data_IF_736306808974
#
_entry.id   IF_736306808974
#
_cell.length_a   1.000
_cell.length_b   1.000
_cell.length_c   1.000
_cell.angle_alpha   90.00
_cell.angle_beta   90.00
_cell.angle_gamma   90.00
#
_symmetry.space_group_name_H-M   'P 1'
#
loop_
_entity.id
_entity.type
_entity.pdbx_description
1 polymer ?
#
# COMPACT_ATOMS: atom_id res chain seq x y z
N UNK A 1 -20.22 0.95 -8.41
CA UNK A 1 -20.11 1.94 -7.16
C UNK A 1 -19.85 1.09 -5.65
N UNK A 2 -18.68 1.01 -5.33
CA UNK A 2 -17.97 0.68 -4.76
C UNK A 2 -17.95 1.31 -3.13
N UNK A 3 -18.68 0.68 -1.99
CA UNK A 3 -19.28 1.04 -0.85
C UNK A 3 -18.76 2.28 -0.48
N UNK A 4 -19.73 3.02 0.31
CA UNK A 4 -18.93 4.45 1.05
C UNK A 4 -18.42 3.67 2.50
N UNK A 5 -18.68 2.44 2.57
CA UNK A 5 -17.78 1.54 3.62
C UNK A 5 -16.21 1.51 3.30
N UNK A 6 -15.60 2.19 2.67
CA UNK A 6 -13.89 2.31 2.28
C UNK A 6 -13.22 3.17 3.36
N UNK A 7 -11.77 2.55 3.00
CA UNK A 7 -10.41 2.74 4.22
C UNK A 7 -9.29 2.58 2.98
N UNK A 8 -8.25 3.92 2.99
CA UNK A 8 -7.34 3.58 2.04
C UNK A 8 -5.99 2.80 2.84
N UNK A 9 -5.72 1.50 2.97
CA UNK A 9 -4.51 1.58 3.94
C UNK A 9 -3.34 1.09 3.21
N UNK A 10 -1.91 1.73 3.58
CA UNK A 10 -0.81 1.59 2.69
C UNK A 10 0.11 1.86 3.20
N UNK A 11 1.24 1.36 2.79
CA UNK A 11 2.85 1.26 3.16
C UNK A 11 3.65 2.08 2.46
N UNK A 12 4.52 2.83 3.44
CA UNK A 12 4.70 3.75 1.82
C UNK A 12 6.70 4.17 2.63
N UNK A 13 7.25 4.37 1.92
CA UNK A 13 8.98 4.79 2.64
C UNK A 13 9.18 6.35 1.78
N UNK A 14 9.53 6.78 2.78
CA UNK A 14 10.33 7.92 2.38
C UNK A 14 12.00 7.95 2.29
N UNK A 15 13.11 9.37 2.19
CA UNK A 15 14.08 9.14 2.15
C UNK A 15 14.76 9.06 0.59
N UNK A 16 15.63 8.26 0.14
CA UNK A 16 16.17 8.12 -0.90
C UNK A 16 15.73 6.87 -1.26
N UNK A 17 14.74 7.00 -2.58
CA UNK A 17 14.35 5.92 -3.52
C UNK A 17 14.50 6.00 -4.86
N UNK A 18 14.47 4.94 -5.37
CA UNK A 18 14.71 4.16 -6.31
C UNK A 18 14.36 5.19 -7.59
N UNK A 19 14.37 5.79 -9.02
CA UNK A 19 14.09 6.46 -9.75
C UNK A 19 13.67 7.87 -9.39
N UNK A 20 13.64 8.63 -7.71
CA UNK A 20 13.29 9.58 -7.64
C UNK A 20 13.95 10.49 -6.87
N UNK A 21 14.92 9.52 -6.01
CA UNK A 21 15.80 10.29 -5.24
C UNK A 21 15.35 10.61 -3.82
N UNK A 22 16.22 11.64 -3.41
CA UNK A 22 15.11 11.82 -1.84
C UNK A 22 13.53 12.30 -1.69
N UNK A 23 12.97 11.69 -1.28
CA UNK A 23 11.62 12.48 -1.37
C UNK A 23 10.74 12.78 0.11
N UNK A 24 10.45 13.58 0.33
CA UNK A 24 9.33 13.65 2.13
C UNK A 24 8.17 12.91 2.23
N UNK A 25 7.46 12.69 0.76
CA UNK A 25 6.24 11.82 1.21
C UNK A 25 6.52 10.99 0.33
N UNK A 26 6.18 9.78 0.43
CA UNK A 26 6.89 8.16 -0.16
C UNK A 26 5.47 8.60 -1.40
N UNK A 27 6.01 7.65 -2.37
CA UNK A 27 5.19 7.42 -3.89
C UNK A 27 3.88 6.89 -3.54
N UNK A 28 3.41 5.58 -2.81
CA UNK A 28 2.53 5.09 -2.55
C UNK A 28 1.67 5.69 -1.51
N UNK A 29 2.03 6.58 -0.42
CA UNK A 29 1.40 7.59 0.19
C UNK A 29 0.64 8.69 -1.01
N UNK A 30 1.27 9.25 -1.47
CA UNK A 30 0.94 10.23 -2.89
C UNK A 30 -0.27 9.61 -3.72
N UNK A 31 -0.50 8.31 -4.04
CA UNK A 31 -1.17 7.84 -4.61
C UNK A 31 -2.58 7.50 -3.87
N UNK A 32 -2.31 7.26 -2.72
CA UNK A 32 -3.02 6.89 -0.95
C UNK A 32 -3.71 8.03 -1.11
N UNK A 33 -3.36 9.15 -1.44
CA UNK A 33 -4.17 10.57 -0.68
C UNK A 33 -5.18 11.12 -1.77
N UNK A 34 -4.51 10.66 -3.38
CA UNK A 34 -5.86 11.24 -4.43
C UNK A 34 -6.37 9.92 -4.48
N UNK A 35 -6.39 8.14 -3.90
CA UNK A 35 -7.79 7.85 -3.84
C UNK A 35 -8.71 8.08 -2.84
N UNK A 36 -7.99 8.47 -1.47
CA UNK A 36 -8.88 8.54 -0.42
C UNK A 36 -9.91 9.81 -0.80
N UNK A 37 -8.79 10.49 -1.50
CA UNK A 37 -9.69 12.02 -1.90
C UNK A 37 -10.60 12.01 -2.84
N UNK A 38 -10.57 11.04 -3.88
CA UNK A 38 -11.50 10.93 -5.14
C UNK A 38 -12.69 9.91 -4.37
N UNK A 39 -12.57 9.33 -3.50
CA UNK A 39 -14.18 8.41 -2.65
C UNK A 39 -14.24 8.16 -1.03
N UNK A 40 -13.62 9.73 -0.91
CA UNK A 40 -14.22 9.98 0.49
C UNK A 40 -13.69 9.22 1.49
N UNK A 41 -12.62 8.39 1.69
CA UNK A 41 -12.65 7.76 2.31
C UNK A 41 -11.03 8.17 3.35
N UNK A 42 -11.11 7.83 4.69
CA UNK A 42 -9.84 7.96 5.50
C UNK A 42 -8.52 7.01 4.94
N UNK A 43 -7.73 7.54 5.62
CA UNK A 43 -6.18 6.89 5.50
C UNK A 43 -5.81 5.76 6.46
N UNK A 44 -5.29 5.00 6.25
CA UNK A 44 -4.43 4.33 7.47
C UNK A 44 -3.04 4.07 6.75
N UNK A 45 -1.68 4.17 7.44
CA UNK A 45 -0.58 4.09 7.00
C UNK A 45 -0.27 2.17 7.91
N UNK A 46 0.34 1.72 7.46
CA UNK A 46 0.93 0.83 8.15
C UNK A 46 2.64 1.49 8.01
N UNK A 47 3.21 1.10 9.48
CA UNK A 47 4.56 1.77 9.85
C UNK A 47 5.16 0.74 10.67
N UNK A 48 6.34 0.11 10.10
CA UNK A 48 7.36 -0.85 10.73
C UNK A 48 7.86 -0.17 11.90
N UNK A 49 7.53 -1.03 13.08
CA UNK A 49 8.16 -0.73 14.17
C UNK A 49 9.95 0.01 14.24
N UNK A 50 10.51 -1.09 13.58
CA UNK A 50 11.86 -1.00 13.20
C UNK A 50 11.74 0.04 11.66
N UNK A 51 11.74 1.46 11.53
CA UNK A 51 11.44 2.15 10.21
C UNK A 51 12.89 1.28 9.62
N UNK A 52 12.55 1.71 7.87
CA UNK A 52 13.40 1.32 6.79
C UNK A 52 14.51 2.60 7.18
N UNK A 53 15.77 2.48 6.33
CA UNK A 53 16.62 3.77 6.60
C UNK A 53 16.50 4.37 5.45
N UNK A 54 16.93 5.83 5.70
CA UNK A 54 16.48 6.79 4.45
C UNK A 54 17.54 6.83 3.36
N UNK A 55 18.88 5.64 4.04
CA UNK A 55 19.81 5.41 2.49
C UNK A 55 19.10 4.64 1.91
N UNK A 56 19.44 4.58 0.53
CA UNK A 56 18.44 3.33 -0.36
C UNK A 56 19.07 2.36 -0.47
N UNK A 57 20.60 1.80 -0.43
CA UNK A 57 21.20 0.70 -0.38
C UNK A 57 21.09 0.06 0.55
N UNK A 58 20.72 1.02 2.37
CA UNK A 58 20.67 0.32 3.35
C UNK A 58 19.08 -0.50 3.40
N UNK A 59 18.40 0.15 2.94
CA UNK A 59 17.05 -0.15 2.90
C UNK A 59 16.91 -1.51 2.10
N UNK A 60 17.48 -0.85 0.88
CA UNK A 60 17.26 -2.62 0.24
C UNK A 60 18.01 -3.90 0.72
N UNK A 61 19.18 -3.50 1.44
CA UNK A 61 20.03 -4.60 2.17
C UNK A 61 19.07 -5.02 3.01
N UNK A 62 18.36 -4.21 3.78
CA UNK A 62 17.19 -4.82 4.86
C UNK A 62 16.11 -5.38 4.16
N UNK A 63 15.62 -4.90 3.19
CA UNK A 63 14.73 -5.31 2.75
C UNK A 63 15.11 -7.28 1.91
N UNK A 64 16.13 -7.04 1.55
CA UNK A 64 16.62 -8.48 1.05
C UNK A 64 16.92 -9.08 2.09
N UNK A 65 17.16 -8.66 2.78
CA UNK A 65 16.89 -9.74 4.83
C UNK A 65 15.82 -10.50 5.08
N UNK A 66 14.80 -9.46 5.05
CA UNK A 66 13.63 -9.53 5.60
C UNK A 66 13.09 -10.74 4.52
N UNK A 67 13.09 -10.52 3.09
CA UNK A 67 12.21 -11.26 2.12
C UNK A 67 13.52 -13.05 2.03
N UNK A 68 14.33 -12.70 2.57
CA UNK A 68 15.13 -13.92 2.47
C UNK A 68 14.57 -15.07 3.27
N UNK A 69 14.48 -14.14 4.97
CA UNK A 69 14.12 -14.82 5.98
C UNK A 69 13.30 -15.29 5.99
N UNK A 70 11.88 -14.63 5.06
CA UNK A 70 10.01 -14.70 5.39
C UNK A 70 10.04 -14.02 6.50
N UNK A 71 10.61 -13.25 7.38
CA UNK A 71 10.25 -12.29 7.99
C UNK A 71 9.07 -11.64 7.80
N UNK A 72 8.49 -11.34 9.33
CA UNK A 72 7.32 -10.66 9.64
C UNK A 72 7.61 -9.22 10.38
N UNK A 73 8.42 -8.66 9.98
CA UNK A 73 8.74 -7.28 10.66
C UNK A 73 6.63 -6.88 11.66
N UNK A 74 7.19 -6.33 12.83
CA UNK A 74 6.12 -5.52 13.62
C UNK A 74 6.29 -4.67 12.97
N UNK A 75 4.54 -3.75 12.99
CA UNK A 75 4.10 -2.86 12.60
C UNK A 75 3.13 -1.99 13.53
N UNK A 76 2.54 -1.06 13.11
CA UNK A 76 1.65 -0.35 13.85
C UNK A 76 0.64 0.74 13.05
N UNK A 77 -0.50 0.77 12.89
CA UNK A 77 -1.34 1.58 12.10
C UNK A 77 -1.64 3.12 12.47
N UNK A 78 -1.27 3.90 11.61
CA UNK A 78 -1.10 5.17 11.69
C UNK A 78 -2.45 6.18 10.87
N UNK A 79 -3.31 6.53 11.98
CA UNK A 79 -4.59 7.03 11.78
C UNK A 79 -4.00 8.15 10.43
N UNK A 80 -4.51 8.46 9.48
CA UNK A 80 -4.45 9.67 8.48
C UNK A 80 -5.71 10.58 9.23
N UNK A 81 -6.09 11.39 8.16
CA UNK A 81 -7.72 12.27 8.05
C UNK A 81 -8.74 11.69 8.42
N UNK A 82 -9.32 11.40 9.13
CA UNK A 82 -10.76 10.75 9.29
C UNK A 82 -10.60 9.57 10.04
N UNK A 83 -9.70 8.86 10.44
CA UNK A 83 -9.63 8.04 10.96
C UNK A 83 -9.12 7.58 12.59
N UNK A 84 -9.95 7.78 13.68
CA UNK A 84 -10.27 8.07 14.86
C UNK A 84 -9.03 6.93 15.55
N UNK A 85 -9.66 5.85 14.91
CA UNK A 85 -9.11 4.14 15.53
C UNK A 85 -9.29 3.21 14.60
N UNK A 86 -8.02 3.22 14.09
CA UNK A 86 -8.05 2.18 13.06
C UNK A 86 -8.19 1.01 12.55
N UNK A 87 -7.29 0.37 13.64
CA UNK A 87 -8.01 -1.38 14.14
C UNK A 87 -9.71 -1.71 13.93
N UNK A 88 -10.87 -0.50 14.85
CA UNK A 88 -12.03 -0.62 15.04
C UNK A 88 -12.49 -0.36 13.53
N UNK A 89 -12.05 0.68 12.70
CA UNK A 89 -12.23 0.86 11.42
C UNK A 89 -12.47 -0.45 10.50
N UNK A 90 -10.91 -0.69 10.34
CA UNK A 90 -10.80 -2.05 9.78
C UNK A 90 -11.37 -3.06 10.08
N UNK A 91 -11.69 -2.88 11.28
CA UNK A 91 -13.01 -4.38 11.54
C UNK A 91 -14.46 -3.92 11.10
N UNK A 92 -14.79 -2.69 10.55
CA UNK A 92 -15.79 -2.17 10.56
C UNK A 92 -16.00 -1.97 9.19
N UNK A 93 -14.98 -1.76 8.29
CA UNK A 93 -14.90 -1.44 6.52
C UNK A 93 -15.42 -2.95 5.99
N UNK A 94 -15.99 -2.28 4.79
CA UNK A 94 -16.26 -3.77 3.76
C UNK A 94 -15.18 -3.39 2.86
N UNK A 95 -14.66 -2.35 2.38
CA UNK A 95 -13.72 -1.96 1.55
C UNK A 95 -11.98 -1.62 1.60
N UNK A 96 -11.45 -2.16 0.94
CA UNK A 96 -9.81 -1.72 1.43
C UNK A 96 -9.28 -1.32 0.78
N UNK A 97 -8.89 -0.58 0.66
CA UNK A 97 -7.53 -0.24 -1.17
C UNK A 97 -6.49 -0.73 -0.69
N UNK A 98 -5.70 -1.02 -0.47
CA UNK A 98 -4.62 -1.82 -0.07
C UNK A 98 -3.51 -1.04 -1.31
N UNK A 99 -2.47 0.32 -0.41
CA UNK A 99 -1.04 0.33 -1.14
C UNK A 99 -0.08 -0.20 -0.61
N UNK A 100 0.82 -0.27 -1.64
CA UNK A 100 1.60 -0.44 -1.28
C UNK A 100 3.30 -0.51 -2.45
N UNK A 101 4.88 -0.31 -2.30
CA UNK A 101 5.88 -0.65 -3.62
C UNK A 101 5.79 -1.83 -3.44
N UNK A 102 6.45 -1.94 -4.76
CA UNK A 102 7.45 -3.34 -5.32
C UNK A 102 8.46 -3.40 -4.73
N UNK A 103 8.75 -4.07 -4.30
CA UNK A 103 10.40 -4.66 -3.15
C UNK A 103 10.40 -6.05 -4.19
N UNK A 104 11.30 -6.19 -4.97
CA UNK A 104 11.95 -7.46 -5.39
C UNK A 104 10.94 -8.30 -5.85
N UNK A 105 10.10 -7.80 -6.85
CA UNK A 105 9.09 -8.13 -7.78
C UNK A 105 8.05 -8.58 -6.46
N UNK A 106 7.49 -8.06 -5.63
CA UNK A 106 6.67 -8.72 -4.32
C UNK A 106 6.36 -7.18 -3.54
N UNK A 107 5.36 -7.45 -2.37
CA UNK A 107 5.40 -6.59 -1.31
C UNK A 107 5.97 -6.54 -0.22
N UNK A 108 6.42 -5.47 0.49
CA UNK A 108 7.36 -5.18 1.64
C UNK A 108 6.55 -6.20 2.69
N UNK A 109 7.80 -6.86 3.29
CA UNK A 109 7.09 -7.62 4.35
C UNK A 109 6.40 -7.55 5.50
N UNK A 110 6.41 -5.84 5.76
CA UNK A 110 5.55 -5.48 6.94
C UNK A 110 4.02 -5.71 6.44
N UNK A 111 3.58 -5.32 5.01
CA UNK A 111 2.46 -5.58 4.86
C UNK A 111 1.92 -6.42 4.70
N UNK A 112 2.86 -7.62 3.88
CA UNK A 112 2.20 -9.47 4.49
C UNK A 112 2.16 -10.05 5.95
N UNK A 113 2.59 -8.91 7.04
CA UNK A 113 2.30 -8.95 8.18
C UNK A 113 0.85 -8.44 8.75
N UNK A 114 1.08 -7.19 8.02
CA UNK A 114 -0.60 -6.83 8.45
C UNK A 114 -1.75 -7.90 7.59
N UNK A 115 -1.48 -8.12 6.30
CA UNK A 115 -2.16 -9.23 5.94
C UNK A 115 -2.88 -10.36 6.62
N UNK A 116 -1.79 -10.47 7.53
CA UNK A 116 -1.42 -11.95 8.02
C UNK A 116 -2.45 -11.44 9.67
N UNK A 117 -2.49 -10.56 10.18
CA UNK A 117 -3.00 -10.05 11.73
C UNK A 117 -4.36 -9.91 11.69
N UNK A 118 -5.61 -10.58 10.44
CA UNK A 118 -6.54 -10.19 10.78
C UNK A 118 -7.56 -11.28 10.15
N UNK A 119 -8.91 -11.62 10.48
CA UNK A 119 -9.75 -12.19 9.13
C UNK A 119 -10.26 -11.63 8.21
N UNK A 120 -9.97 -11.24 6.83
CA UNK A 120 -11.12 -10.48 6.04
C UNK A 120 -11.63 -11.17 5.16
N UNK A 121 -12.41 -12.24 5.72
CA UNK A 121 -13.77 -13.12 5.41
C UNK A 121 -14.62 -11.71 4.98
N UNK A 122 -15.34 -11.88 3.56
CA UNK A 122 -16.44 -11.21 3.41
C UNK A 122 -16.14 -9.83 2.91
N UNK A 123 -14.59 -9.32 3.28
CA UNK A 123 -14.71 -7.74 2.94
C UNK A 123 -13.57 -8.00 1.03
N UNK A 124 -13.79 -6.82 0.82
CA UNK A 124 -13.55 -6.88 -1.09
C UNK A 124 -11.81 -5.53 -0.69
N UNK A 125 -10.91 -6.42 -1.22
CA UNK A 125 -9.54 -5.62 -1.20
C UNK A 125 -8.75 -5.32 -2.65
N UNK A 126 -8.81 -4.26 -2.64
CA UNK A 126 -8.89 -3.61 -4.26
C UNK A 126 -7.15 -3.15 -4.10
N UNK A 127 -6.14 -4.03 -4.35
CA UNK A 127 -4.98 -3.57 -4.66
C UNK A 127 -4.47 -2.52 -5.45
N UNK A 128 -3.45 -1.89 -4.96
CA UNK A 128 -2.78 -0.18 -5.70
C UNK A 128 -0.98 -0.68 -5.39
N UNK A 129 -0.18 -0.46 -6.76
CA UNK A 129 1.08 -0.50 -6.35
C UNK A 129 1.66 0.60 -6.78
N UNK A 130 2.99 0.89 -6.60
CA UNK A 130 4.34 2.29 -7.01
C UNK A 130 5.09 1.14 -7.50
N UNK A 131 5.59 1.78 -8.04
CA UNK A 131 6.87 0.50 -9.07
C UNK A 131 7.95 1.59 -10.13
N UNK A 132 8.50 0.73 -10.56
CA UNK A 132 9.82 1.36 -11.48
C UNK A 132 9.78 0.84 -12.71
N UNK A 133 8.97 0.14 -13.33
CA UNK A 133 9.04 -0.66 -14.24
C UNK A 133 8.29 -2.54 -14.20
N UNK A 134 8.26 -2.65 -13.06
CA UNK A 134 7.60 -4.11 -13.19
C UNK A 134 5.84 -3.87 -12.96
N UNK A 135 5.10 -3.53 -12.97
CA UNK A 135 3.97 -3.36 -12.89
C UNK A 135 3.55 -4.20 -11.12
N UNK A 136 2.25 -4.76 -11.46
CA UNK A 136 1.64 -5.49 -10.10
C UNK A 136 2.55 -6.56 -9.96
N UNK A 137 3.10 -7.19 -10.74
CA UNK A 137 4.16 -8.34 -10.14
C UNK A 137 3.49 -9.74 -10.29
N UNK A 138 3.47 -10.36 -9.54
CA UNK A 138 2.31 -11.65 -8.73
C UNK A 138 2.18 -11.18 -7.66
N UNK A 139 1.84 -9.74 -7.38
CA UNK A 139 1.60 -9.22 -5.71
C UNK A 139 0.01 -9.47 -5.41
N UNK A 140 -1.29 -9.64 -7.01
CA UNK A 140 -2.49 -9.73 -6.38
C UNK A 140 -2.41 -11.18 -5.93
N UNK A 141 -1.96 -12.07 -6.90
CA UNK A 141 -2.36 -13.82 -6.35
C UNK A 141 -1.34 -13.89 -4.79
N UNK A 142 -0.50 -13.27 -4.49
CA UNK A 142 0.16 -13.62 -3.14
C UNK A 142 -1.17 -13.23 -2.36
N UNK A 143 -1.72 -11.77 -2.42
CA UNK A 143 -2.61 -11.04 -1.66
C UNK A 143 -3.94 -12.07 -1.58
N UNK A 144 -4.38 -12.27 -2.45
CA UNK A 144 -5.38 -13.86 -2.90
C UNK A 144 -4.68 -15.25 -2.20
N UNK A 145 -3.90 -15.51 -1.76
CA UNK A 145 -3.02 -16.72 -1.22
C UNK A 145 -2.98 -16.49 0.66
N UNK A 146 -3.12 -15.07 0.73
CA UNK A 146 -3.00 -14.91 2.52
C UNK A 146 -4.61 -14.45 2.80
N UNK A 147 -5.27 -13.80 2.01
CA UNK A 147 -6.94 -13.14 2.64
C UNK A 147 -8.03 -13.96 2.35
N UNK A 148 -7.55 -14.94 2.77
CA UNK A 148 -8.69 -16.36 2.28
C UNK A 148 -10.15 -15.95 2.98
N UNK A 149 -11.10 -15.47 2.03
CA UNK A 149 -12.66 -15.78 2.25
C UNK A 149 -12.59 -14.49 2.01
N UNK A 150 -11.60 -12.90 1.54
CA UNK A 150 -11.97 -12.05 0.88
C UNK A 150 -12.54 -12.28 -0.70
N UNK A 151 -13.02 -11.31 -1.36
CA UNK A 151 -12.71 -10.84 -2.55
C UNK A 151 -11.45 -10.19 -2.63
N UNK A 152 -10.96 -10.32 -3.76
CA UNK A 152 -9.70 -9.78 -4.66
C UNK A 152 -10.00 -9.16 -5.68
N UNK A 153 -9.86 -7.85 -5.77
CA UNK A 153 -9.95 -7.01 -7.30
C UNK A 153 -8.60 -7.08 -8.18
N UNK A 154 -8.98 -6.84 -8.86
CA UNK A 154 -7.77 -6.34 -9.92
C UNK A 154 -7.22 -4.91 -9.66
N UNK A 155 -5.74 -4.82 -9.76
CA UNK A 155 -5.20 -4.34 -8.97
C UNK A 155 -5.04 -2.90 -9.78
N UNK A 156 -4.08 -1.98 -9.50
CA UNK A 156 -4.04 -0.45 -10.29
C UNK A 156 -2.67 -0.31 -10.24
N UNK A 157 -1.78 -0.54 -10.91
CA UNK A 157 -0.22 -0.08 -11.24
C UNK A 157 -0.03 1.38 -11.46
N UNK A 158 1.39 2.22 -10.80
CA UNK A 158 1.62 3.48 -11.10
C UNK A 158 2.58 3.20 -10.48
N UNK A 159 3.62 4.08 -12.09
CA UNK A 159 5.42 4.26 -11.66
C UNK A 159 5.48 5.58 -10.64
N UNK A 160 6.20 5.10 -9.77
CA UNK A 160 7.17 6.11 -8.67
C UNK A 160 7.04 7.77 -9.28
N UNK A 161 7.74 7.74 -10.12
CA UNK A 161 8.21 8.91 -10.77
C UNK A 161 7.04 9.68 -11.28
N UNK A 162 5.84 8.94 -11.75
CA UNK A 162 4.60 9.41 -12.33
C UNK A 162 4.21 10.39 -10.56
N UNK A 163 3.85 9.38 -9.77
CA UNK A 163 3.31 9.73 -8.54
C UNK A 163 3.87 11.14 -7.65
N UNK A 164 5.38 11.37 -8.08
CA UNK A 164 6.24 12.28 -7.30
C UNK A 164 5.65 13.35 -8.40
N UNK A 165 6.02 13.30 -9.72
CA UNK A 165 6.41 14.61 -10.36
C UNK A 165 5.04 14.70 -11.47
N UNK A 166 4.25 13.84 -11.75
CA UNK A 166 2.82 14.62 -12.34
C UNK A 166 1.39 13.86 -11.42
N UNK A 167 0.95 14.92 -10.85
CA UNK A 167 -0.29 14.70 -9.96
C UNK A 167 -1.70 14.81 -11.45
N UNK A 168 -1.53 15.11 -12.14
CA UNK A 168 -2.67 15.03 -13.18
C UNK A 168 -2.39 13.35 -13.67
N UNK A 169 -1.77 13.31 -14.19
CA UNK A 169 -1.44 11.65 -14.69
C UNK A 169 -2.11 10.71 -13.33
N UNK A 170 -1.24 10.79 -12.47
CA UNK A 170 -1.62 10.17 -11.01
C UNK A 170 -3.21 10.12 -11.01
N UNK A 171 -3.90 11.50 -11.15
CA UNK A 171 -5.16 11.66 -10.91
C UNK A 171 -6.07 10.73 -12.03
N UNK A 172 -5.75 10.58 -13.06
CA UNK A 172 -6.22 10.26 -14.70
C UNK A 172 -6.18 9.05 -13.89
N UNK A 173 -4.85 8.42 -13.91
CA UNK A 173 -4.98 7.05 -13.96
C UNK A 173 -5.81 6.00 -12.33
N UNK A 174 -5.73 6.94 -11.30
CA UNK A 174 -6.55 6.63 -10.32
C UNK A 174 -8.12 6.53 -10.81
N UNK A 175 -8.78 7.77 -11.25
CA UNK A 175 -10.33 7.97 -11.51
C UNK A 175 -10.58 7.02 -12.99
N UNK A 176 -9.41 6.96 -13.91
CA UNK A 176 -9.83 5.54 -14.84
C UNK A 176 -9.78 4.29 -13.98
N UNK A 177 -9.14 4.06 -12.95
CA UNK A 177 -9.38 2.50 -11.89
C UNK A 177 -10.41 2.64 -11.45
N UNK A 178 -11.06 3.42 -10.60
CA UNK A 178 -12.66 3.54 -10.19
C UNK A 178 -13.75 3.26 -10.64
N UNK A 179 -13.40 3.95 -12.03
CA UNK A 179 -14.79 3.83 -13.16
C UNK A 179 -15.53 5.04 -12.74
#
# INVERSE_FOLDING_TARGET
>A
MLSNNAVVVYFSRIGENYSVGEIEVGNTAKVAQVIASRIGAPTVEIVPVELYPNVYDEAVAQATQERSAGARPAFTLVAGDGADNPAAMLDSTETIYLGYPIWWSDMPMPVYTFLESRDWSGKTIAPFCTHEGSGLADTVASIRRVVVGATVLDGMELRGAVAQNDVDATVRAVDGWLG
#
